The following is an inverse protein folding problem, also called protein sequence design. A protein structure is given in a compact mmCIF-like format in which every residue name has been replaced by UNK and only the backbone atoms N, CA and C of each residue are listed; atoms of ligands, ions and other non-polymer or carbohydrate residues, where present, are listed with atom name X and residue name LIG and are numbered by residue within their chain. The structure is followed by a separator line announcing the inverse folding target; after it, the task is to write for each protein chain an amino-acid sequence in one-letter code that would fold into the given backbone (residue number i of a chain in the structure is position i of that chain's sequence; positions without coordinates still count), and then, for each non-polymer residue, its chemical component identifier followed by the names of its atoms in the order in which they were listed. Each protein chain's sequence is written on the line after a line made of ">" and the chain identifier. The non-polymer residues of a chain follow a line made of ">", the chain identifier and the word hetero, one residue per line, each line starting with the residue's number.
data_IF_178045350155
#
_entry.id   IF_178045350155
#
_cell.length_a   1.000
_cell.length_b   1.000
_cell.length_c   1.000
_cell.angle_alpha   90.00
_cell.angle_beta   90.00
_cell.angle_gamma   90.00
#
_symmetry.space_group_name_H-M   'P 1'
#
loop_
_entity.id
_entity.type
_entity.pdbx_description
1 polymer ?
#
# COMPACT_ATOMS: atom_id res chain seq x y z
N UNK A 1 -0.31 24.67 10.43
CA UNK A 1 -0.21 23.50 10.06
C UNK A 1 -1.43 23.39 9.14
N UNK A 2 -2.59 23.58 9.57
CA UNK A 2 -3.83 23.20 8.22
C UNK A 2 -3.98 24.03 7.38
N UNK A 3 -3.43 25.16 7.31
CA UNK A 3 -3.65 26.50 6.06
C UNK A 3 -3.43 26.36 4.88
N UNK A 4 -2.23 25.46 4.68
CA UNK A 4 -1.71 24.82 3.10
C UNK A 4 -2.17 23.36 3.34
N UNK A 5 -2.72 22.91 3.32
CA UNK A 5 -3.04 21.25 2.78
C UNK A 5 -4.55 21.53 2.30
N UNK A 6 -4.06 20.73 0.79
CA UNK A 6 -5.26 20.71 0.18
C UNK A 6 -5.16 19.41 -0.67
N UNK A 7 -5.68 18.95 -2.09
CA UNK A 7 -6.28 17.43 -2.17
C UNK A 7 -4.50 17.34 -2.74
N UNK A 8 -4.19 18.33 -3.79
CA UNK A 8 -2.84 18.17 -4.18
C UNK A 8 -1.87 17.46 -3.48
N UNK A 9 -1.58 18.10 -1.93
CA UNK A 9 -1.01 17.78 -0.62
C UNK A 9 -1.28 16.61 -0.22
N UNK A 10 -2.13 16.79 -0.38
CA UNK A 10 -3.02 14.60 -0.07
C UNK A 10 -2.44 13.46 -1.21
N UNK A 11 -2.38 13.78 -2.09
CA UNK A 11 -2.01 12.90 -3.75
C UNK A 11 -0.81 12.47 -3.17
N UNK A 12 0.04 14.03 -3.26
CA UNK A 12 1.38 13.53 -3.01
C UNK A 12 2.28 13.10 -1.53
N UNK A 13 1.48 13.02 -0.65
CA UNK A 13 1.66 12.34 0.17
C UNK A 13 0.97 10.80 0.37
N UNK A 14 0.16 10.58 -0.30
CA UNK A 14 -0.35 9.15 -1.23
C UNK A 14 1.16 8.65 -1.44
N UNK A 15 1.56 9.24 -2.96
CA UNK A 15 2.82 8.70 -3.40
C UNK A 15 3.98 8.86 -2.15
N UNK A 16 4.79 9.30 -1.44
CA UNK A 16 5.38 9.26 -0.26
C UNK A 16 5.12 8.13 0.64
N UNK A 17 3.65 7.99 0.88
CA UNK A 17 3.48 6.83 1.94
C UNK A 17 3.47 5.65 0.94
N UNK A 18 3.07 5.42 0.12
CA UNK A 18 3.05 4.45 -0.62
C UNK A 18 4.78 3.64 -0.87
N UNK A 19 5.38 4.76 -1.49
CA UNK A 19 7.51 5.04 -1.54
C UNK A 19 8.02 4.13 -0.09
N UNK A 20 7.50 4.66 1.18
CA UNK A 20 8.10 4.16 2.08
C UNK A 20 7.78 2.46 2.59
N UNK A 21 6.26 2.46 2.18
CA UNK A 21 5.49 1.20 2.45
C UNK A 21 6.10 0.12 1.48
N UNK A 22 6.15 0.53 0.40
CA UNK A 22 7.09 -0.32 -0.77
C UNK A 22 8.57 -0.85 -0.16
N UNK A 23 8.98 0.10 0.19
CA UNK A 23 10.55 0.08 0.43
C UNK A 23 10.56 -0.93 1.67
N UNK A 24 9.97 -0.61 2.26
CA UNK A 24 9.70 -1.47 3.99
C UNK A 24 9.44 -3.04 3.77
N UNK A 25 8.08 -3.34 2.67
CA UNK A 25 8.13 -4.64 2.18
C UNK A 25 9.21 -5.41 1.55
N UNK A 26 9.90 -4.22 0.76
CA UNK A 26 11.12 -5.34 -0.31
C UNK A 26 12.06 -5.57 1.03
N UNK A 27 12.33 -4.48 1.57
CA UNK A 27 13.43 -4.63 2.66
C UNK A 27 13.20 -6.14 3.32
N UNK A 28 11.77 -6.33 4.01
CA UNK A 28 11.64 -7.27 4.63
C UNK A 28 11.80 -8.54 3.72
N UNK A 29 11.06 -8.51 2.20
CA UNK A 29 10.90 -9.48 1.57
C UNK A 29 12.51 -9.93 0.96
N UNK A 30 13.58 -8.73 1.00
CA UNK A 30 15.10 -9.25 0.93
C UNK A 30 15.38 -10.14 2.16
N UNK A 31 15.26 -9.65 3.62
CA UNK A 31 16.42 -10.28 4.80
C UNK A 31 15.29 -11.64 4.64
N UNK A 32 14.30 -11.52 4.46
CA UNK A 32 13.69 -13.14 4.97
C UNK A 32 13.81 -13.98 3.77
N UNK A 33 13.86 -13.38 2.34
CA UNK A 33 13.87 -14.36 1.10
C UNK A 33 12.84 -14.99 0.80
N UNK A 34 11.62 -14.28 0.99
CA UNK A 34 10.28 -14.45 0.78
C UNK A 34 9.63 -13.80 0.14
N UNK A 35 8.75 -14.34 -0.82
CA UNK A 35 7.99 -13.50 -1.97
C UNK A 35 6.84 -12.60 -1.47
N UNK A 36 7.22 -11.66 -0.94
CA UNK A 36 6.16 -10.83 -0.43
C UNK A 36 6.27 -9.06 -1.16
N UNK A 37 6.74 -9.06 -2.61
CA UNK A 37 6.95 -7.93 -3.31
C UNK A 37 5.53 -7.68 -3.86
N UNK A 38 4.57 -6.67 -2.84
CA UNK A 38 3.19 -5.95 -3.14
C UNK A 38 2.79 -5.94 -4.65
N UNK A 39 3.76 -5.10 -5.29
CA UNK A 39 3.48 -4.90 -6.42
C UNK A 39 3.81 -5.69 -7.73
N UNK A 40 4.66 -7.06 -7.63
CA UNK A 40 4.35 -8.06 -8.28
C UNK A 40 3.50 -8.91 -8.28
N UNK A 41 3.27 -8.97 -6.84
CA UNK A 41 2.02 -9.82 -6.38
C UNK A 41 0.60 -9.27 -6.81
N UNK A 42 0.75 -7.89 -6.93
CA UNK A 42 -0.50 -7.17 -7.36
C UNK A 42 -0.86 -6.95 -9.30
N UNK A 43 0.50 -6.90 -9.61
CA UNK A 43 0.43 -6.94 -10.88
C UNK A 43 -0.15 -8.40 -11.64
N UNK A 44 0.68 -9.25 -10.98
CA UNK A 44 0.61 -10.46 -11.95
C UNK A 44 -1.69 -11.20 -11.33
N UNK A 45 -1.60 -10.39 -10.35
CA UNK A 45 -3.26 -11.30 -10.40
C UNK A 45 -3.96 -9.80 -11.03
N UNK A 46 -4.10 -8.44 -11.01
CA UNK A 46 -4.98 -7.95 -12.14
C UNK A 46 -4.35 -8.27 -13.62
N UNK A 47 -3.61 -8.53 -14.10
CA UNK A 47 -3.12 -9.30 -16.06
C UNK A 47 -3.12 -10.57 -15.85
N UNK A 48 -3.82 -11.23 -14.71
CA UNK A 48 -4.01 -12.53 -15.14
C UNK A 48 -2.72 -13.39 -15.53
N UNK A 49 -1.35 -13.09 -15.05
CA UNK A 49 -0.25 -13.50 -15.83
C UNK A 49 0.61 -14.48 -14.50
N UNK A 50 -0.31 -15.21 -14.12
CA UNK A 50 0.69 -16.28 -12.79
C UNK A 50 1.19 -17.29 -14.05
N UNK A 51 2.57 -17.63 -13.58
CA UNK A 51 3.10 -18.63 -14.36
C UNK A 51 2.48 -19.66 -14.20
N UNK A 52 2.93 -20.97 -15.04
CA UNK A 52 2.41 -22.28 -14.47
C UNK A 52 3.00 -23.00 -13.70
N UNK A 53 4.33 -22.44 -12.84
CA UNK A 53 4.68 -22.75 -11.81
C UNK A 53 3.74 -21.91 -10.39
N UNK A 54 3.09 -21.48 -10.30
CA UNK A 54 2.69 -20.58 -9.83
C UNK A 54 2.92 -19.33 -9.01
N UNK A 55 4.41 -18.91 -10.15
CA UNK A 55 4.78 -17.93 -9.24
C UNK A 55 4.40 -16.52 -9.85
N UNK A 56 5.38 -15.18 -9.22
CA UNK A 56 4.77 -14.04 -9.60
C UNK A 56 5.36 -13.90 -11.28
N UNK A 57 4.48 -13.01 -12.57
CA UNK A 57 4.93 -12.45 -13.43
C UNK A 57 6.13 -11.99 -13.57
N UNK A 58 7.20 -11.73 -14.21
CA UNK A 58 8.56 -11.08 -14.54
C UNK A 58 8.01 -10.04 -15.27
N UNK A 59 6.91 -10.38 -16.53
CA UNK A 59 6.45 -9.22 -17.51
C UNK A 59 6.30 -7.94 -17.12
N UNK A 60 7.07 -7.18 -18.23
CA UNK A 60 6.76 -5.32 -17.64
C UNK A 60 5.50 -5.02 -17.84
N UNK A 61 4.53 -5.69 -18.45
CA UNK A 61 2.99 -5.28 -18.44
C UNK A 61 2.01 -5.69 -16.91
N UNK A 62 2.77 -6.63 -16.45
CA UNK A 62 2.39 -7.19 -15.04
C UNK A 62 2.79 -6.17 -13.86
N UNK A 63 4.04 -5.66 -14.27
CA UNK A 63 5.14 -4.89 -13.16
C UNK A 63 4.62 -3.27 -13.29
N UNK A 64 4.47 -3.02 -14.46
CA UNK A 64 3.95 -2.08 -14.26
C UNK A 64 2.29 -1.40 -14.09
N UNK A 65 1.15 -2.29 -14.13
CA UNK A 65 0.33 -2.30 -13.88
C UNK A 65 0.06 -2.80 -12.29
N UNK A 66 1.09 -3.36 -11.75
CA UNK A 66 1.38 -3.10 -10.61
C UNK A 66 1.81 -2.27 -9.51
N UNK A 67 2.45 -1.38 -10.32
CA UNK A 67 3.45 -0.08 -10.08
C UNK A 67 1.86 0.71 -9.84
N UNK A 68 1.32 1.17 -10.90
CA UNK A 68 -0.06 2.05 -10.79
C UNK A 68 -0.93 1.52 -10.19
N UNK A 69 -1.14 0.43 -10.48
CA UNK A 69 -2.62 0.13 -8.95
C UNK A 69 -2.28 0.39 -7.55
N UNK A 70 -0.46 0.07 -7.22
CA UNK A 70 -0.38 -0.02 -5.75
C UNK A 70 -0.42 1.84 -5.29
N UNK A 71 -0.18 2.37 -6.38
CA UNK A 71 0.41 3.75 -6.08
C UNK A 71 -1.18 4.21 -5.91
N UNK A 72 -2.38 4.02 -6.62
CA UNK A 72 -3.10 4.57 -7.45
C UNK A 72 -4.31 3.84 -6.02
N UNK A 73 -3.88 3.05 -5.36
CA UNK A 73 -4.63 2.70 -3.81
C UNK A 73 -4.00 3.43 -2.82
N UNK A 74 -2.63 3.65 -3.06
CA UNK A 74 -2.46 4.66 -1.58
C UNK A 74 -2.28 6.32 -2.03
N UNK A 75 -2.89 6.74 -3.14
CA UNK A 75 -2.99 7.98 -3.26
C UNK A 75 -4.81 8.11 -2.64
N UNK A 76 -5.45 7.27 -3.19
CA UNK A 76 -6.85 6.86 -2.89
C UNK A 76 -6.82 6.85 -0.92
N UNK A 77 -6.23 6.07 -0.29
CA UNK A 77 -6.29 6.14 1.06
C UNK A 77 -5.76 7.35 1.68
N UNK A 78 -4.76 7.93 1.27
CA UNK A 78 -4.47 9.54 1.40
C UNK A 78 -5.61 11.04 1.16
N UNK A 79 -5.69 10.56 0.16
CA UNK A 79 -6.97 11.66 0.03
C UNK A 79 -8.30 11.36 1.28
N UNK A 80 -8.56 9.68 1.36
CA UNK A 80 -9.43 9.52 2.35
C UNK A 80 -9.39 10.24 3.84
N UNK A 81 -7.86 10.10 3.98
CA UNK A 81 -7.33 10.85 5.27
C UNK A 81 -7.41 12.49 5.59
N UNK A 82 -7.17 12.76 4.30
CA UNK A 82 -7.30 14.23 4.00
C UNK A 82 -9.11 14.90 4.20
N UNK A 83 -9.86 13.46 3.55
CA UNK A 83 -11.40 14.38 3.74
C UNK A 83 -12.11 13.59 4.99
N UNK A 84 -11.18 12.89 5.96
CA UNK A 84 -11.38 12.51 7.57
C UNK A 84 -11.33 13.87 8.38
N UNK A 85 -10.07 14.66 8.12
CA UNK A 85 -9.35 15.60 8.73
C UNK A 85 -9.96 16.89 8.47
N UNK A 86 -10.87 17.27 7.11
CA UNK A 86 -11.67 18.02 7.11
C UNK A 86 -12.50 18.58 7.52
N UNK A 87 -13.32 17.07 7.53
CA UNK A 87 -14.84 16.81 8.36
C UNK A 87 -14.15 16.47 9.73
N UNK A 88 -13.42 17.11 10.21
CA UNK A 88 -12.73 16.64 12.15
C UNK A 88 -12.70 16.19 12.68
N UNK A 89 -12.18 14.54 11.59
CA UNK A 89 -12.61 13.30 12.46
C UNK A 89 -11.05 13.17 12.62
N UNK A 90 -10.03 13.27 13.32
CA UNK A 90 -8.38 13.43 13.39
C UNK A 90 -7.46 14.27 13.18
N UNK A 91 -6.37 14.67 12.84
CA UNK A 91 -5.74 15.68 12.37
C UNK A 91 -3.94 15.10 11.79
N UNK A 92 -3.58 15.57 10.50
CA UNK A 92 -2.79 15.44 10.38
C UNK A 92 -1.25 15.82 11.28
N UNK A 93 -1.04 14.52 12.00
CA UNK A 93 -0.39 14.60 12.95
C UNK A 93 0.71 13.30 12.77
N UNK A 94 1.43 12.85 13.44
CA UNK A 94 1.91 10.88 13.66
C UNK A 94 1.19 10.52 14.13
N UNK A 95 0.67 10.37 14.91
CA UNK A 95 -0.11 9.46 15.52
C UNK A 95 -1.15 8.99 14.71
N UNK A 96 -2.19 10.72 14.61
CA UNK A 96 -3.13 10.04 13.84
C UNK A 96 -2.99 9.38 12.26
N UNK A 97 -1.86 9.52 11.78
CA UNK A 97 -1.71 9.10 10.18
C UNK A 97 -1.28 8.05 10.61
N UNK A 98 -0.42 7.09 11.67
CA UNK A 98 0.18 5.99 12.03
C UNK A 98 -1.04 5.11 12.06
N UNK A 99 -2.30 6.07 12.86
CA UNK A 99 -3.47 5.03 13.23
C UNK A 99 -4.19 4.47 12.24
N UNK A 100 -4.18 5.68 11.35
CA UNK A 100 -5.48 5.32 9.63
C UNK A 100 -4.58 4.47 9.10
N UNK A 101 -2.96 4.76 9.23
CA UNK A 101 -2.16 3.48 8.73
C UNK A 101 -2.64 2.19 8.43
N UNK A 102 -2.78 1.74 10.15
CA UNK A 102 -3.39 0.28 10.90
C UNK A 102 -4.47 0.07 10.46
N UNK A 103 -5.37 0.62 10.32
CA UNK A 103 -7.06 0.74 10.22
C UNK A 103 -6.97 0.53 8.47
N UNK A 104 -6.38 0.96 7.53
CA UNK A 104 -5.83 1.03 5.92
C UNK A 104 -5.80 -0.48 6.29
N UNK A 105 -4.39 -1.23 6.88
CA UNK A 105 -3.94 -1.89 6.89
C UNK A 105 -4.90 -3.33 7.04
N UNK A 106 -5.96 -3.04 7.93
CA UNK A 106 -6.84 -4.07 8.15
C UNK A 106 -7.64 -4.32 7.21
N UNK A 107 -7.79 -3.02 6.10
CA UNK A 107 -9.04 -3.19 4.92
C UNK A 107 -7.86 -3.94 3.95
N UNK A 108 -6.85 -3.37 3.62
CA UNK A 108 -5.79 -3.87 2.99
C UNK A 108 -6.15 -5.67 2.90
N UNK A 109 -5.68 -6.10 4.73
CA UNK A 109 -5.53 -8.08 4.93
C UNK A 109 -7.16 -8.07 4.38
N UNK A 110 -8.09 -7.37 4.67
CA UNK A 110 -9.89 -7.63 3.97
C UNK A 110 -9.62 -8.09 2.40
N UNK A 111 -9.51 -6.97 1.58
CA UNK A 111 -9.04 -6.72 0.14
C UNK A 111 -8.14 -7.90 -0.20
N UNK A 112 -6.96 -8.25 0.19
CA UNK A 112 -5.98 -9.16 -0.14
C UNK A 112 -6.53 -10.61 -0.34
N UNK A 113 -7.22 -11.12 1.11
CA UNK A 113 -8.14 -12.20 1.57
C UNK A 113 -8.97 -12.16 0.71
N UNK A 114 -10.08 -11.52 0.14
CA UNK A 114 -11.13 -11.79 -1.17
C UNK A 114 -10.37 -11.73 -2.40
N UNK A 115 -9.25 -10.93 -2.43
CA UNK A 115 -9.07 -11.32 -3.95
C UNK A 115 -7.87 -12.09 -4.14
N UNK A 116 -7.55 -13.15 -3.11
CA UNK A 116 -6.52 -14.48 -3.49
C UNK A 116 -8.24 -15.57 -3.44
N UNK A 117 -8.98 -14.94 -2.63
CA UNK A 117 -10.33 -16.34 -2.60
C UNK A 117 -10.77 -16.63 -3.69
N UNK A 118 -11.08 -15.11 -4.65
CA UNK A 118 -11.99 -15.02 -6.12
C UNK A 118 -11.20 -15.49 -7.25
N UNK A 119 -9.49 -14.71 -7.03
CA UNK A 119 -8.77 -14.75 -8.53
C UNK A 119 -8.99 -16.80 -8.60
N UNK A 120 -8.82 -16.61 -10.06
CA UNK A 120 -9.25 -17.87 -10.62
C UNK A 120 -7.52 -18.61 -10.73
N UNK A 121 -6.77 -17.78 -10.54
CA UNK A 121 -5.13 -18.77 -10.57
C UNK A 121 -4.27 -17.55 -9.89
N UNK A 122 -4.43 -17.61 -8.71
CA UNK A 122 -3.50 -16.73 -7.66
C UNK A 122 -2.30 -17.39 -7.68
N UNK A 123 -1.06 -16.48 -7.65
CA UNK A 123 0.00 -17.13 -7.78
C UNK A 123 0.29 -17.40 -6.13
N UNK A 124 1.22 -18.27 -5.72
CA UNK A 124 1.83 -18.94 -4.55
C UNK A 124 2.47 -17.92 -3.43
N UNK A 125 2.05 -17.71 -2.49
CA UNK A 125 2.55 -16.69 -1.33
C UNK A 125 2.23 -17.11 -0.16
N UNK A 126 3.16 -16.50 0.61
CA UNK A 126 3.48 -17.37 2.48
C UNK A 126 2.80 -16.36 2.62
N UNK A 127 1.09 -16.76 2.72
CA UNK A 127 0.23 -15.46 3.06
C UNK A 127 0.28 -15.14 4.99
N UNK A 128 0.90 -16.67 5.20
CA UNK A 128 1.15 -16.49 6.89
C UNK A 128 2.54 -15.07 6.72
N UNK A 129 3.14 -14.98 6.09
CA UNK A 129 4.09 -13.49 6.28
C UNK A 129 3.42 -12.40 5.47
N UNK A 130 2.82 -13.16 4.80
CA UNK A 130 2.24 -11.83 3.73
C UNK A 130 1.37 -10.68 4.11
N UNK A 131 0.53 -11.82 4.81
CA UNK A 131 -0.75 -10.87 5.78
C UNK A 131 -0.01 -9.52 7.05
N UNK A 132 0.66 -10.46 7.78
CA UNK A 132 1.31 -9.50 8.86
C UNK A 132 2.27 -8.21 7.82
N UNK A 133 2.72 -8.63 7.07
CA UNK A 133 3.54 -7.48 6.20
C UNK A 133 2.94 -6.81 5.41
N UNK A 134 1.84 -6.81 5.19
CA UNK A 134 0.64 -5.93 4.72
C UNK A 134 0.34 -5.26 5.84
N UNK A 135 -0.04 -5.12 6.91
CA UNK A 135 -0.60 -4.62 8.21
C UNK A 135 0.75 -3.71 8.58
N UNK A 136 1.83 -4.33 8.97
CA UNK A 136 2.98 -3.57 9.51
C UNK A 136 3.38 -2.37 8.42
N UNK A 137 3.58 -3.20 6.52
CA UNK A 137 3.53 -1.68 5.45
C UNK A 137 2.48 -0.48 5.69
N UNK A 138 1.20 -0.96 6.23
CA UNK A 138 0.44 -0.38 5.97
C UNK A 138 0.45 1.16 7.64
N UNK A 139 1.13 1.01 8.11
CA UNK A 139 1.97 1.43 9.43
C UNK A 139 2.92 2.46 8.75
N UNK A 140 4.30 1.88 8.13
CA UNK A 140 4.90 2.73 7.62
C UNK A 140 4.22 3.63 6.16
N UNK A 141 3.12 3.48 6.11
CA UNK A 141 2.26 4.49 4.61
C UNK A 141 1.99 5.33 5.16
N UNK A 142 1.04 5.17 6.44
CA UNK A 142 0.66 6.56 7.43
C UNK A 142 1.88 7.60 7.91
N UNK A 143 2.96 6.25 8.41
CA UNK A 143 4.47 7.49 8.95
C UNK A 143 4.82 8.19 7.29
N UNK A 144 4.99 7.46 6.40
CA UNK A 144 4.97 8.03 5.16
C UNK A 144 4.21 9.08 4.71
N UNK A 145 3.10 9.08 4.74
CA UNK A 145 2.03 10.02 4.13
C UNK A 145 2.24 11.49 4.75
N UNK A 146 2.35 11.29 6.86
CA UNK A 146 3.11 12.24 7.72
C UNK A 146 4.15 12.92 7.70
N UNK A 147 5.13 12.22 7.30
CA UNK A 147 6.44 12.44 6.93
C UNK A 147 6.62 13.55 5.64
N UNK A 148 5.89 12.95 4.56
CA UNK A 148 5.36 13.32 3.44
C UNK A 148 4.92 15.59 3.41
N UNK A 149 3.35 14.97 4.38
CA UNK A 149 3.09 16.51 4.71
C UNK A 149 4.09 17.50 5.24
N UNK A 150 5.07 17.26 6.31
CA UNK A 150 5.98 17.58 7.03
C UNK A 150 6.88 18.23 5.73
N UNK A 151 6.80 18.19 4.73
CA UNK A 151 8.15 18.63 3.81
C UNK A 151 7.10 19.72 3.14
N UNK A 152 5.60 19.21 2.59
CA UNK A 152 5.06 20.20 2.19
C UNK A 152 4.18 21.36 2.71
N UNK A 153 3.84 21.26 3.96
CA UNK A 153 3.63 22.32 4.88
C UNK A 153 4.54 23.30 6.02
#
# INVERSE_FOLDING_TARGET
>A
MQQNMNILTAIVAGIGGTALMTAFIYLVSYITHKRLKVVKILGTMLTFQTTPDKETSEHSSAVVVGILGHYLVGIIFSVIYYLLWTNGIGKPDFITCVLYGFISGIVGIIVWRIFFAIHPNPPAVPLKDYIPSILVGHIFFGAGVWATLQLLT
#
